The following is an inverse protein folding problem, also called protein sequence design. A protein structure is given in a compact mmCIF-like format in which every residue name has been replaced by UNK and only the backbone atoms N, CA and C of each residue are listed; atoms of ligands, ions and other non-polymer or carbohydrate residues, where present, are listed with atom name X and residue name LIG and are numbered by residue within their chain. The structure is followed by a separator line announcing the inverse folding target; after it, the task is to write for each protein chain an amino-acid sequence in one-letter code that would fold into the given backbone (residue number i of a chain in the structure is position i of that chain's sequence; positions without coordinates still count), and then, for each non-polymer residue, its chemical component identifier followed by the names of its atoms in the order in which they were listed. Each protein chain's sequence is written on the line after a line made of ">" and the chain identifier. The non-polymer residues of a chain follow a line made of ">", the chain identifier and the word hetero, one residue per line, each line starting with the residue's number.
data_IF_747079164692
#
_entry.id   IF_747079164692
#
_cell.length_a   1.000
_cell.length_b   1.000
_cell.length_c   1.000
_cell.angle_alpha   90.00
_cell.angle_beta   90.00
_cell.angle_gamma   90.00
#
_symmetry.space_group_name_H-M   'P 1'
#
loop_
_entity.id
_entity.type
_entity.pdbx_description
1 polymer ?
#
# COMPACT_ATOMS: atom_id res chain seq x y z
N UNK A 1 42.79 21.59 15.64
CA UNK A 1 42.72 20.57 16.88
C UNK A 1 40.73 20.86 16.90
N UNK A 2 40.16 20.10 16.61
CA UNK A 2 38.26 19.65 17.70
C UNK A 2 38.04 19.08 17.32
N UNK A 3 37.57 17.83 17.41
CA UNK A 3 36.82 16.82 17.26
C UNK A 3 35.56 16.35 16.45
N UNK A 4 35.45 14.92 15.61
CA UNK A 4 34.97 14.31 15.46
C UNK A 4 33.38 14.03 15.96
N UNK A 5 32.24 14.38 15.49
CA UNK A 5 30.45 13.71 15.82
C UNK A 5 30.25 12.81 14.00
N UNK A 6 30.54 11.91 14.12
CA UNK A 6 30.19 10.58 14.89
C UNK A 6 28.67 10.46 14.86
N UNK A 7 27.79 10.03 14.55
CA UNK A 7 26.25 9.17 14.47
C UNK A 7 25.08 10.39 14.74
N UNK A 8 24.77 10.36 13.82
CA UNK A 8 23.04 9.73 14.20
C UNK A 8 22.59 8.81 12.88
N UNK A 9 22.51 7.51 13.41
CA UNK A 9 21.70 6.71 12.86
C UNK A 9 20.48 6.89 12.62
N UNK A 10 19.92 7.95 11.63
CA UNK A 10 18.35 7.33 11.12
C UNK A 10 17.81 5.86 10.75
N UNK A 11 18.02 5.09 12.21
CA UNK A 11 16.97 3.84 12.13
C UNK A 11 15.54 4.53 11.83
N UNK A 12 15.13 4.69 10.99
CA UNK A 12 13.82 4.78 10.63
C UNK A 12 13.26 3.23 11.18
N UNK A 13 12.89 3.06 12.00
CA UNK A 13 12.68 1.23 12.39
C UNK A 13 11.12 1.61 11.95
N UNK A 14 10.76 1.12 10.69
CA UNK A 14 9.46 1.04 10.61
C UNK A 14 8.81 0.35 11.42
N UNK A 15 7.82 0.74 12.50
CA UNK A 15 6.65 0.77 13.57
C UNK A 15 5.79 -0.33 12.44
N UNK A 16 6.24 -1.32 12.00
CA UNK A 16 5.51 -2.73 11.27
C UNK A 16 5.08 -3.11 12.47
N UNK A 17 4.52 -2.76 13.34
CA UNK A 17 3.53 -3.34 14.75
C UNK A 17 2.70 -2.42 15.68
N UNK A 18 2.39 -1.28 15.43
CA UNK A 18 1.22 -0.35 15.81
C UNK A 18 -0.04 -1.24 15.01
N UNK A 19 -0.73 -1.92 15.05
CA UNK A 19 -2.35 -2.38 14.14
C UNK A 19 -3.11 -1.12 13.75
N UNK A 20 -2.85 -0.88 12.15
CA UNK A 20 -3.85 0.01 11.65
C UNK A 20 -5.21 -0.47 11.77
N UNK A 21 -5.79 0.65 11.73
CA UNK A 21 -7.03 -0.11 12.02
C UNK A 21 -7.28 -0.65 10.64
N UNK A 22 -8.23 -1.13 10.71
CA UNK A 22 -8.67 -2.20 9.26
C UNK A 22 -9.76 -1.16 8.32
N UNK A 23 -9.30 -0.95 7.78
CA UNK A 23 -10.10 0.34 6.10
C UNK A 23 -10.97 -0.56 5.69
N UNK A 24 -11.85 0.25 5.37
CA UNK A 24 -12.84 -0.99 4.46
C UNK A 24 -12.88 -1.06 2.90
N UNK A 25 -13.07 -1.53 1.88
CA UNK A 25 -13.12 -1.29 0.66
C UNK A 25 -13.23 0.15 -0.13
N UNK A 26 -14.21 0.95 0.41
CA UNK A 26 -14.65 2.57 -0.22
C UNK A 26 -13.73 3.14 0.46
N UNK A 27 -12.71 3.22 1.32
CA UNK A 27 -11.65 4.01 1.39
C UNK A 27 -10.57 3.51 0.87
N UNK A 28 -9.89 2.48 0.22
CA UNK A 28 -9.32 2.19 -0.04
C UNK A 28 -9.21 2.46 -1.86
N UNK A 29 -10.64 2.54 -2.19
CA UNK A 29 -11.32 3.04 -3.56
C UNK A 29 -11.10 4.58 -3.36
N UNK A 30 -10.92 5.33 -2.52
CA UNK A 30 -10.65 7.36 -2.26
C UNK A 30 -9.18 7.51 -2.18
N UNK A 31 -8.57 6.36 -1.88
CA UNK A 31 -7.04 6.38 -1.39
C UNK A 31 -5.89 5.64 -2.30
N UNK A 32 -6.08 6.00 -3.43
CA UNK A 32 -5.38 5.40 -4.52
C UNK A 32 -3.94 5.27 -4.17
N UNK A 33 -3.06 6.22 -3.83
CA UNK A 33 -1.93 6.02 -3.46
C UNK A 33 -1.67 5.43 -2.10
N UNK A 34 -2.64 5.12 -1.11
CA UNK A 34 -2.53 4.51 -0.23
C UNK A 34 -2.43 2.40 -0.73
N UNK A 35 -3.70 2.88 -1.54
CA UNK A 35 -4.13 1.20 -1.91
C UNK A 35 -2.75 0.37 -2.80
N UNK A 36 -2.40 1.74 -3.74
CA UNK A 36 -1.15 0.82 -4.42
C UNK A 36 -0.06 0.58 -3.40
N UNK A 37 0.59 1.45 -2.22
CA UNK A 37 1.49 1.12 -1.35
C UNK A 37 1.24 -0.37 -0.42
N UNK A 38 -0.19 -0.22 0.12
CA UNK A 38 -0.52 -1.34 0.94
C UNK A 38 -0.52 -2.68 -0.25
N UNK A 39 -0.90 -2.72 -1.19
CA UNK A 39 -0.93 -4.09 -2.04
C UNK A 39 0.33 -4.35 -2.67
N UNK A 40 1.29 -3.48 -2.88
CA UNK A 40 2.79 -3.53 -2.74
C UNK A 40 3.46 -4.30 -0.94
N UNK A 41 2.71 -4.12 -0.21
CA UNK A 41 3.10 -4.08 1.45
C UNK A 41 2.67 -5.93 1.23
N UNK A 42 1.55 -6.07 0.74
CA UNK A 42 0.56 -7.20 0.82
C UNK A 42 1.51 -8.49 -0.11
N UNK A 43 1.93 -8.17 -1.37
CA UNK A 43 2.62 -8.67 -2.00
C UNK A 43 4.04 -9.51 -1.23
N UNK A 44 4.66 -8.61 -0.64
CA UNK A 44 6.06 -9.05 -0.05
C UNK A 44 5.47 -9.78 0.99
N UNK A 45 4.59 -10.14 1.42
CA UNK A 45 4.19 -11.38 2.63
C UNK A 45 3.16 -11.63 2.51
N UNK A 46 3.01 -13.11 1.92
CA UNK A 46 2.09 -13.84 2.01
C UNK A 46 1.20 -14.03 2.72
N UNK A 47 1.70 -14.45 3.95
CA UNK A 47 0.73 -14.76 5.23
C UNK A 47 0.31 -13.64 5.73
N UNK A 48 0.58 -12.41 5.57
CA UNK A 48 -0.56 -11.65 5.54
C UNK A 48 -1.45 -11.13 4.79
N UNK A 49 -1.38 -11.46 3.24
CA UNK A 49 -2.25 -11.33 2.30
C UNK A 49 -3.57 -11.99 2.47
N UNK A 50 -4.01 -13.26 3.44
CA UNK A 50 -4.59 -13.53 3.58
C UNK A 50 -5.16 -13.34 5.20
N UNK A 51 -4.31 -13.06 6.53
CA UNK A 51 -4.54 -13.06 7.51
C UNK A 51 -5.00 -11.42 8.11
N UNK A 52 -4.55 -10.71 7.32
CA UNK A 52 -4.44 -8.99 6.93
C UNK A 52 -5.76 -8.20 6.68
N UNK A 53 -6.88 -7.71 7.18
CA UNK A 53 -8.01 -7.46 6.82
C UNK A 53 -8.09 -5.85 6.20
N UNK A 54 -6.52 -5.26 6.58
CA UNK A 54 -6.35 -3.63 4.92
C UNK A 54 -5.62 -4.94 3.61
N UNK A 55 -4.96 -5.99 3.82
CA UNK A 55 -4.57 -6.69 2.63
C UNK A 55 -5.81 -7.22 1.84
N UNK A 56 -6.88 -8.13 2.53
CA UNK A 56 -7.81 -8.67 2.10
C UNK A 56 -9.09 -7.03 1.71
N UNK A 57 -8.74 -6.20 2.46
CA UNK A 57 -9.74 -5.13 1.54
C UNK A 57 -9.10 -4.15 0.54
N UNK A 58 -7.99 -4.14 0.47
CA UNK A 58 -7.24 -3.75 -0.39
C UNK A 58 -7.39 -4.36 -1.49
N UNK A 59 -7.60 -5.64 -1.83
CA UNK A 59 -7.38 -6.57 -2.93
C UNK A 59 -8.70 -6.59 -3.28
N UNK A 60 -9.53 -6.49 -2.38
CA UNK A 60 -11.20 -6.72 -2.76
C UNK A 60 -11.37 -5.16 -3.76
N UNK A 61 -10.66 -3.69 -3.41
CA UNK A 61 -10.80 -2.60 -4.26
C UNK A 61 -10.51 -2.79 -5.50
N UNK A 62 -9.08 -3.40 -5.72
CA UNK A 62 -8.32 -3.86 -6.84
C UNK A 62 -8.82 -4.30 -7.76
N UNK A 63 -10.28 -5.94 -7.02
CA UNK A 63 -10.61 -5.86 -8.21
C UNK A 63 -11.96 -5.63 -8.82
N UNK A 64 -12.44 -4.78 -7.83
CA UNK A 64 -13.24 -3.89 -8.48
C UNK A 64 -13.16 -2.82 -9.69
N UNK A 65 -11.92 -2.66 -9.41
CA UNK A 65 -11.37 -1.49 -10.60
C UNK A 65 -10.96 -2.19 -11.69
N UNK A 66 -10.64 -3.32 -11.23
CA UNK A 66 -10.07 -4.42 -12.71
C UNK A 66 -11.21 -4.99 -13.61
N UNK A 67 -12.60 -5.09 -12.77
CA UNK A 67 -13.45 -5.62 -12.79
C UNK A 67 -14.37 -4.33 -13.77
N UNK A 68 -14.25 -2.86 -13.39
CA UNK A 68 -14.94 -1.96 -13.80
C UNK A 68 -13.90 -1.67 -15.38
N UNK A 69 -12.53 -1.87 -15.45
CA UNK A 69 -11.51 -2.08 -16.24
C UNK A 69 -12.30 -2.93 -17.26
N UNK A 70 -12.48 -4.25 -17.28
CA UNK A 70 -12.88 -5.30 -18.43
C UNK A 70 -14.31 -4.85 -18.84
N UNK A 71 -15.50 -3.55 -18.10
CA UNK A 71 -16.21 -3.17 -18.52
C UNK A 71 -16.05 -1.87 -19.18
N UNK A 72 -14.91 -1.55 -19.52
CA UNK A 72 -14.44 -0.48 -20.55
C UNK A 72 -14.59 0.84 -19.72
N UNK A 73 -14.44 1.08 -18.55
CA UNK A 73 -14.28 2.05 -17.49
C UNK A 73 -12.47 2.22 -17.38
N UNK A 74 -12.10 3.64 -16.94
CA UNK A 74 -11.02 3.65 -16.03
C UNK A 74 -10.82 3.18 -15.05
N UNK A 75 -9.74 2.86 -15.36
CA UNK A 75 -8.84 2.21 -13.90
C UNK A 75 -7.83 2.98 -13.21
N UNK A 76 -8.18 3.59 -11.67
CA UNK A 76 -7.84 4.42 -11.34
C UNK A 76 -6.21 4.25 -10.85
N UNK A 77 -6.64 3.20 -10.43
CA UNK A 77 -5.02 2.02 -9.46
C UNK A 77 -3.94 2.34 -10.62
N UNK A 78 -4.68 1.52 -12.00
CA UNK A 78 -3.71 1.12 -13.50
C UNK A 78 -2.84 2.64 -13.77
N UNK A 79 -3.69 3.52 -13.62
CA UNK A 79 -2.62 4.85 -13.88
C UNK A 79 -1.93 5.34 -13.21
N UNK A 80 -2.51 5.45 -11.74
CA UNK A 80 -1.37 5.74 -11.12
C UNK A 80 -0.20 4.91 -10.73
N UNK A 81 -0.18 3.74 -11.27
CA UNK A 81 1.06 2.83 -10.97
C UNK A 81 1.59 3.24 -12.12
N UNK A 82 0.99 3.28 -13.38
CA UNK A 82 1.75 3.44 -14.69
C UNK A 82 2.46 4.88 -14.64
N UNK A 83 1.90 5.49 -13.79
CA UNK A 83 2.87 7.18 -14.13
C UNK A 83 3.85 7.25 -12.59
N UNK A 84 3.80 6.18 -11.66
CA UNK A 84 4.91 6.36 -10.80
C UNK A 84 5.60 5.05 -11.00
N UNK A 85 5.55 4.19 -11.81
CA UNK A 85 7.23 2.99 -11.87
C UNK A 85 7.40 3.20 -13.33
N UNK A 86 7.90 3.99 -13.76
CA UNK A 86 8.95 4.73 -14.70
C UNK A 86 10.09 5.32 -14.06
#
# INVERSE_FOLDING_TARGET
>A
MKKASLLCLLLVVGLAGCGEDTKDVAYWKENIPELSKKLSECKNDPAKATTDGNCINAKAAKIEFDKQQFLGNPNPLSEYQKQHNN
#
